data_IF_348257789216
#
_entry.id   IF_348257789216
#
_cell.length_a   1.000
_cell.length_b   1.000
_cell.length_c   1.000
_cell.angle_alpha   90.00
_cell.angle_beta   90.00
_cell.angle_gamma   90.00
#
_symmetry.space_group_name_H-M   'P 1'
#
loop_
_entity.id
_entity.type
_entity.pdbx_description
1 polymer ?
#
# COMPACT_ATOMS: atom_id res chain seq x y z
N UNK A 1 11.15 16.75 -10.01
CA UNK A 1 11.47 16.38 -8.58
C UNK A 1 12.06 17.84 -7.93
N UNK A 2 11.49 18.21 -7.06
CA UNK A 2 12.39 19.83 -6.75
C UNK A 2 12.76 18.86 -5.19
N UNK A 3 14.15 18.97 -5.20
CA UNK A 3 15.23 18.46 -4.36
C UNK A 3 14.58 19.32 -2.85
N UNK A 4 14.36 20.40 -2.61
CA UNK A 4 13.42 21.49 -1.42
C UNK A 4 11.95 20.33 -1.10
N UNK A 5 11.35 20.27 -1.80
CA UNK A 5 10.11 19.78 -1.37
C UNK A 5 10.05 18.28 -0.82
N UNK A 6 11.30 17.83 -1.35
CA UNK A 6 11.64 16.35 -1.27
C UNK A 6 12.00 16.58 0.57
N UNK A 7 13.11 17.41 0.97
CA UNK A 7 13.71 17.31 1.91
C UNK A 7 12.80 17.90 3.10
N UNK A 8 11.97 18.83 2.58
CA UNK A 8 10.98 19.45 3.53
C UNK A 8 10.07 18.48 3.84
N UNK A 9 9.42 17.35 2.75
CA UNK A 9 8.29 16.59 2.77
C UNK A 9 9.17 15.07 4.01
N UNK A 10 10.39 14.92 4.10
CA UNK A 10 11.56 14.55 5.27
C UNK A 10 10.94 14.58 6.65
N UNK A 11 11.52 16.24 6.24
CA UNK A 11 11.72 16.80 7.86
C UNK A 11 10.00 17.05 8.61
N UNK A 12 9.00 17.03 7.78
CA UNK A 12 7.74 17.14 8.12
C UNK A 12 7.14 16.10 8.67
N UNK A 13 7.55 14.53 8.03
CA UNK A 13 7.14 13.74 8.72
C UNK A 13 7.87 12.81 9.49
N UNK A 14 9.26 13.47 9.86
CA UNK A 14 10.28 13.26 11.02
C UNK A 14 9.55 13.74 11.87
N UNK A 15 9.29 15.15 12.41
CA UNK A 15 8.54 15.62 13.05
C UNK A 15 7.61 15.23 13.59
N UNK A 16 6.28 15.14 12.72
CA UNK A 16 5.20 14.20 12.87
C UNK A 16 5.61 12.92 14.03
N UNK A 17 6.02 11.94 13.61
CA UNK A 17 6.62 11.07 14.24
C UNK A 17 7.62 11.00 15.41
N UNK A 18 7.69 12.20 15.75
CA UNK A 18 8.36 12.66 17.10
C UNK A 18 10.30 12.21 16.60
N UNK A 19 10.62 11.89 15.99
CA UNK A 19 12.30 11.51 15.82
C UNK A 19 12.63 12.42 15.55
N UNK A 20 14.33 12.62 16.38
CA UNK A 20 15.24 13.08 16.08
C UNK A 20 15.60 13.31 14.61
N UNK A 21 16.70 13.88 14.42
CA UNK A 21 17.51 13.11 13.21
C UNK A 21 18.36 12.33 13.41
N UNK A 22 18.79 12.04 14.40
CA UNK A 22 19.95 11.15 14.91
C UNK A 22 19.23 9.60 15.04
N UNK A 23 17.49 9.46 15.36
CA UNK A 23 17.09 8.21 15.22
C UNK A 23 16.39 8.05 13.69
N UNK A 24 16.47 9.16 13.42
CA UNK A 24 15.39 8.42 11.88
C UNK A 24 17.07 8.34 11.12
N UNK A 25 17.92 8.80 11.22
CA UNK A 25 19.33 7.98 10.53
C UNK A 25 20.27 7.36 10.89
N UNK A 26 19.73 6.59 11.91
CA UNK A 26 20.40 5.54 12.63
C UNK A 26 20.33 4.17 11.68
N UNK A 27 21.48 3.59 11.71
CA UNK A 27 21.53 2.53 10.63
C UNK A 27 21.67 2.55 9.00
N UNK A 28 21.19 4.13 8.67
CA UNK A 28 20.75 4.44 7.03
C UNK A 28 21.68 5.42 6.65
N UNK A 29 22.32 6.86 7.28
CA UNK A 29 23.38 7.75 6.96
C UNK A 29 23.62 8.29 8.34
N UNK A 30 24.59 9.17 7.99
CA UNK A 30 25.12 9.96 9.32
C UNK A 30 23.75 11.07 9.52
N UNK A 31 23.31 11.71 10.67
CA UNK A 31 22.49 12.59 10.77
C UNK A 31 23.03 13.63 10.66
N UNK A 32 24.38 14.17 9.86
CA UNK A 32 24.69 15.38 9.39
C UNK A 32 23.97 15.26 7.81
N UNK A 33 24.20 13.95 7.07
CA UNK A 33 23.88 14.07 5.64
C UNK A 33 22.35 13.73 5.89
N UNK A 34 21.67 13.45 6.72
CA UNK A 34 20.37 13.34 6.96
C UNK A 34 19.76 15.37 7.10
N UNK A 35 20.74 16.01 7.36
CA UNK A 35 20.60 17.33 7.63
C UNK A 35 20.47 17.85 6.52
N UNK A 36 20.83 17.59 5.61
CA UNK A 36 21.48 18.20 4.35
C UNK A 36 20.49 17.72 3.14
N UNK A 37 19.89 16.60 3.45
CA UNK A 37 18.60 16.00 2.94
C UNK A 37 17.43 17.13 2.81
N UNK A 38 17.42 16.82 4.69
CA UNK A 38 16.11 18.05 4.87
C UNK A 38 16.30 19.31 4.88
N UNK A 39 17.12 19.90 4.26
CA UNK A 39 17.58 21.05 3.98
C UNK A 39 17.55 21.18 2.52
N UNK A 40 17.19 19.96 1.28
CA UNK A 40 17.25 19.96 -0.07
C UNK A 40 18.48 20.63 -1.01
N UNK A 41 20.00 20.72 0.48
CA UNK A 41 21.07 21.04 -0.04
C UNK A 41 21.61 20.04 -0.84
N UNK A 42 20.99 18.65 -0.60
CA UNK A 42 21.83 17.17 -0.74
C UNK A 42 20.92 16.39 -1.66
N UNK A 43 21.08 15.49 -2.22
CA UNK A 43 20.57 14.67 -3.10
C UNK A 43 21.30 13.51 -3.15
N UNK A 44 20.74 12.37 -2.27
CA UNK A 44 21.65 11.19 -1.89
C UNK A 44 21.35 10.25 -2.92
N UNK A 45 22.51 9.17 -3.29
CA UNK A 45 21.54 7.58 -2.94
C UNK A 45 20.37 7.44 -3.08
N UNK A 46 19.58 6.52 -3.71
CA UNK A 46 18.80 5.82 -3.87
C UNK A 46 18.25 5.02 -2.57
N UNK A 47 19.46 4.37 -2.29
CA UNK A 47 19.29 3.53 -1.25
C UNK A 47 18.99 4.49 0.37
N UNK A 48 19.84 5.37 0.27
CA UNK A 48 19.58 6.29 2.06
C UNK A 48 18.26 6.75 1.90
N UNK A 49 17.50 7.06 0.60
CA UNK A 49 15.98 7.46 0.79
C UNK A 49 15.30 5.95 0.68
N UNK A 50 15.48 5.52 0.40
CA UNK A 50 14.44 4.19 0.71
C UNK A 50 14.50 3.57 2.26
N UNK A 51 15.87 3.83 2.77
CA UNK A 51 15.84 3.89 4.11
C UNK A 51 15.23 4.46 5.22
N UNK A 52 15.42 5.30 4.93
CA UNK A 52 14.50 7.07 5.12
C UNK A 52 13.30 6.74 5.39
N UNK A 53 12.45 6.22 4.33
CA UNK A 53 11.30 6.22 3.87
C UNK A 53 10.82 4.93 4.74
N UNK A 54 11.69 3.84 4.53
CA UNK A 54 10.81 2.82 5.31
C UNK A 54 11.28 3.05 6.62
N UNK A 55 12.19 3.81 7.84
CA UNK A 55 11.89 4.53 9.09
C UNK A 55 10.72 5.39 9.01
N UNK A 56 10.27 5.99 8.23
CA UNK A 56 9.24 6.99 8.54
C UNK A 56 8.08 6.17 8.47
N UNK A 57 8.11 5.20 8.15
CA UNK A 57 6.56 3.92 8.18
C UNK A 57 5.67 4.04 6.86
N UNK A 58 6.45 4.63 5.86
CA UNK A 58 5.50 5.69 4.69
C UNK A 58 6.08 4.35 3.62
N UNK A 59 4.89 3.50 3.18
CA UNK A 59 4.95 2.62 1.83
C UNK A 59 4.71 0.91 1.42
N UNK A 60 4.26 0.62 2.72
CA UNK A 60 3.75 -0.80 2.31
C UNK A 60 2.51 -0.95 2.55
N UNK A 61 1.95 0.04 2.00
CA UNK A 61 0.13 -0.30 1.90
C UNK A 61 -0.17 -0.26 0.26
N UNK A 62 1.26 -0.51 -0.87
CA UNK A 62 1.73 -0.34 -2.25
C UNK A 62 1.30 -1.50 -2.79
N UNK A 63 -0.04 -1.65 -2.90
CA UNK A 63 -0.64 -2.77 -4.07
C UNK A 63 -1.31 -1.73 -4.96
N UNK A 64 -1.06 -1.57 -6.37
CA UNK A 64 -1.91 -1.04 -7.82
C UNK A 64 -3.33 -2.03 -7.80
N UNK A 65 -4.25 -1.09 -8.35
CA UNK A 65 -5.38 -1.86 -8.46
C UNK A 65 -5.71 -2.31 -9.96
N UNK A 66 -5.48 -3.92 -10.40
CA UNK A 66 -5.91 -3.77 -11.98
C UNK A 66 -7.10 -2.83 -12.76
N UNK A 67 -8.18 -3.10 -11.87
CA UNK A 67 -9.47 -2.40 -12.15
C UNK A 67 -9.82 -1.19 -11.25
N UNK A 68 -10.17 -0.01 -11.32
CA UNK A 68 -10.14 0.86 -10.35
C UNK A 68 -11.50 1.30 -9.96
N UNK A 69 -12.48 1.71 -9.36
CA UNK A 69 -13.83 1.52 -9.37
C UNK A 69 -14.09 3.42 -8.96
N UNK A 70 -15.24 3.56 -10.37
CA UNK A 70 -15.82 4.59 -10.05
C UNK A 70 -16.59 5.18 -8.95
N UNK A 71 -16.15 6.01 -8.29
CA UNK A 71 -16.41 7.59 -7.21
C UNK A 71 -17.30 8.06 -7.51
N UNK A 72 -17.90 8.99 -9.00
CA UNK A 72 -18.55 9.62 -9.23
C UNK A 72 -19.23 9.25 -10.96
N UNK A 73 -20.25 10.08 -10.88
CA UNK A 73 -20.94 9.70 -12.36
C UNK A 73 -20.15 10.25 -13.38
N UNK A 74 -19.82 11.52 -13.45
CA UNK A 74 -18.54 12.45 -13.54
C UNK A 74 -17.59 11.19 -14.21
N UNK A 75 -16.78 10.88 -15.38
CA UNK A 75 -16.24 9.91 -15.56
C UNK A 75 -14.88 10.89 -15.35
N UNK A 76 -14.72 11.85 -15.60
CA UNK A 76 -13.55 12.48 -15.92
C UNK A 76 -12.85 12.75 -14.18
N UNK A 77 -13.64 12.56 -13.33
CA UNK A 77 -13.42 12.74 -11.94
C UNK A 77 -13.03 11.36 -10.94
N UNK A 78 -13.51 9.98 -11.70
CA UNK A 78 -12.79 8.67 -11.36
C UNK A 78 -11.84 8.35 -12.46
N UNK A 79 -11.72 8.77 -13.52
CA UNK A 79 -10.28 8.81 -14.30
C UNK A 79 -9.26 9.33 -13.21
N UNK A 80 -9.28 10.71 -12.79
CA UNK A 80 -8.72 11.74 -12.28
C UNK A 80 -7.63 10.84 -10.94
N UNK A 81 -8.67 10.32 -10.07
CA UNK A 81 -8.61 9.67 -9.16
C UNK A 81 -7.71 8.59 -9.37
N UNK A 82 -8.12 7.60 -10.10
CA UNK A 82 -7.43 6.50 -10.82
C UNK A 82 -6.26 6.72 -11.12
N UNK A 83 -6.01 7.87 -12.24
CA UNK A 83 -4.51 8.08 -12.84
C UNK A 83 -3.51 8.52 -11.51
N UNK A 84 -4.21 9.40 -10.28
CA UNK A 84 -3.53 9.75 -9.12
C UNK A 84 -2.53 8.65 -8.33
N UNK A 85 -3.66 7.53 -8.33
CA UNK A 85 -3.34 6.35 -7.55
C UNK A 85 -2.98 5.73 -8.47
N UNK A 86 -2.79 5.56 -9.28
CA UNK A 86 -1.84 4.40 -10.24
C UNK A 86 -0.58 4.99 -10.67
N UNK A 87 -0.35 6.59 -10.14
CA UNK A 87 1.12 6.84 -10.28
C UNK A 87 1.85 7.08 -8.51
N UNK A 88 0.70 6.84 -7.84
CA UNK A 88 1.18 6.94 -6.52
C UNK A 88 1.17 8.02 -5.86
N UNK A 89 0.31 8.97 -6.64
CA UNK A 89 0.52 10.29 -6.30
C UNK A 89 -0.39 10.84 -5.03
N UNK A 90 0.06 10.05 -3.86
CA UNK A 90 -0.98 10.03 -2.68
C UNK A 90 -1.48 11.22 -1.75
N UNK A 91 -0.54 12.25 -2.11
CA UNK A 91 -0.61 13.25 -1.53
C UNK A 91 -1.76 14.30 -2.32
N UNK A 92 -1.59 14.02 -3.62
CA UNK A 92 -2.16 15.02 -4.59
C UNK A 92 -4.00 14.30 -4.87
N UNK A 93 -3.62 12.81 -4.70
CA UNK A 93 -5.08 11.93 -4.18
C UNK A 93 -6.07 12.78 -2.99
N UNK A 94 -5.06 12.94 -2.08
CA UNK A 94 -5.82 12.91 -0.65
C UNK A 94 -6.64 14.36 -0.96
N UNK A 95 -6.01 15.74 -1.70
CA UNK A 95 -6.28 16.80 -1.82
C UNK A 95 -6.96 17.02 -3.13
N UNK A 96 -6.61 16.15 -4.31
CA UNK A 96 -8.62 16.21 -4.61
C UNK A 96 -9.49 15.49 -4.38
N UNK A 97 -9.80 14.58 -3.79
CA UNK A 97 -10.79 13.74 -3.02
C UNK A 97 -11.28 14.84 -1.93
N UNK A 98 -10.44 16.14 -1.79
CA UNK A 98 -11.30 16.73 -0.19
C UNK A 98 -11.05 18.50 -0.77
N UNK A 99 -11.42 18.39 -2.30
CA UNK A 99 -12.53 19.15 -2.78
C UNK A 99 -13.43 19.40 -2.45
N UNK A 100 -14.29 20.60 -2.26
CA UNK A 100 -15.83 20.40 -2.12
C UNK A 100 -16.37 20.11 -3.56
N UNK A 101 -15.88 20.58 -4.74
CA UNK A 101 -16.18 20.27 -5.89
C UNK A 101 -16.11 18.61 -6.44
N UNK A 102 -15.14 17.71 -5.85
CA UNK A 102 -14.87 16.62 -5.57
C UNK A 102 -16.13 16.36 -5.11
N UNK A 103 -16.27 16.38 -3.98
CA UNK A 103 -17.28 15.26 -2.88
C UNK A 103 -18.90 15.84 -3.03
N UNK A 104 -19.30 16.73 -3.97
CA UNK A 104 -20.36 17.43 -3.96
C UNK A 104 -20.70 16.35 -5.77
N UNK A 105 -19.75 15.92 -6.42
CA UNK A 105 -19.35 14.97 -7.58
C UNK A 105 -19.78 13.44 -7.04
N UNK A 106 -19.54 12.97 -5.91
CA UNK A 106 -20.04 11.69 -5.60
C UNK A 106 -20.71 11.18 -5.32
N UNK A 107 -21.14 10.34 -6.22
CA UNK A 107 -22.75 9.58 -6.41
C UNK A 107 -22.91 8.42 -5.17
N UNK A 108 -23.87 8.59 -4.86
CA UNK A 108 -24.26 7.66 -3.62
C UNK A 108 -23.78 6.04 -3.72
N UNK A 109 -23.72 5.38 -5.07
CA UNK A 109 -22.54 3.84 -5.46
C UNK A 109 -21.36 4.06 -5.30
N UNK A 110 -21.03 5.46 -5.66
CA UNK A 110 -19.12 5.39 -5.69
C UNK A 110 -18.87 6.01 -4.02
N UNK A 111 -20.03 5.94 -3.16
CA UNK A 111 -19.44 6.65 -2.09
C UNK A 111 -18.23 5.86 -1.35
N UNK A 112 -18.66 4.34 -1.17
CA UNK A 112 -17.49 3.03 -1.19
C UNK A 112 -16.27 3.22 -1.70
N UNK A 113 -16.28 3.62 -2.61
CA UNK A 113 -14.97 3.58 -3.44
C UNK A 113 -14.56 4.73 -3.55
N UNK A 114 -15.22 6.43 -2.87
CA UNK A 114 -14.75 7.14 -2.32
C UNK A 114 -13.64 7.31 -1.06
N UNK A 115 -14.59 6.72 -0.18
CA UNK A 115 -13.81 6.33 1.08
C UNK A 115 -12.84 5.66 1.47
N UNK A 116 -13.14 4.40 0.11
CA UNK A 116 -11.32 3.91 0.34
C UNK A 116 -10.46 4.01 -0.27
N UNK A 117 -10.29 5.29 -1.42
CA UNK A 117 -9.41 6.29 -1.72
C UNK A 117 -8.93 6.88 -1.11
N UNK A 118 -9.69 7.32 -0.43
CA UNK A 118 -9.29 8.62 0.33
C UNK A 118 -8.13 7.85 1.84
N UNK A 119 -9.22 6.71 2.27
CA UNK A 119 -8.37 6.20 3.49
C UNK A 119 -6.95 5.87 3.23
N UNK A 120 -7.03 5.02 1.70
CA UNK A 120 -5.66 4.31 1.64
C UNK A 120 -4.79 5.29 1.46
N UNK A 121 -4.92 6.73 -0.15
CA UNK A 121 -4.22 7.69 0.60
C UNK A 121 -3.52 8.39 1.43
N UNK A 122 -4.58 8.67 2.51
CA UNK A 122 -4.17 8.86 3.86
C UNK A 122 -2.87 7.70 4.68
N UNK A 123 -3.42 6.87 4.53
CA UNK A 123 -2.59 5.66 4.69
C UNK A 123 -1.64 5.46 4.38
N UNK A 124 -0.99 5.53 3.38
CA UNK A 124 0.32 6.07 2.66
C UNK A 124 0.81 7.14 3.08
N UNK A 125 0.36 8.64 3.58
CA UNK A 125 0.99 9.82 4.28
C UNK A 125 1.03 9.67 5.42
N UNK A 126 0.71 8.48 6.00
CA UNK A 126 1.14 8.53 7.58
C UNK A 126 -0.01 8.78 8.40
N UNK A 127 -1.01 9.34 7.78
CA UNK A 127 -1.84 9.83 8.25
C UNK A 127 -2.90 8.95 8.71
N UNK A 128 -2.78 7.79 9.67
CA UNK A 128 -3.34 6.96 10.20
C UNK A 128 -4.57 6.95 10.44
N UNK A 129 -5.13 7.62 11.27
CA UNK A 129 -6.14 7.59 12.49
C UNK A 129 -7.29 8.03 11.46
N UNK A 130 -7.18 9.07 10.37
CA UNK A 130 -7.73 9.87 9.05
C UNK A 130 -8.32 8.70 8.54
N UNK A 131 -7.42 7.18 7.92
CA UNK A 131 -7.43 6.64 6.87
C UNK A 131 -8.25 5.70 7.74
N UNK A 132 -7.88 5.36 9.22
CA UNK A 132 -9.05 4.23 9.64
C UNK A 132 -10.48 4.55 9.72
N UNK A 133 -10.76 6.14 9.93
CA UNK A 133 -11.76 6.40 9.87
C UNK A 133 -12.60 6.49 8.57
N UNK A 134 -12.11 6.85 7.26
CA UNK A 134 -12.06 6.57 6.22
C UNK A 134 -12.32 5.18 5.69
N UNK A 135 -11.73 4.28 6.00
CA UNK A 135 -11.83 3.02 5.42
C UNK A 135 -12.99 2.50 6.19
N UNK A 136 -13.17 3.09 7.29
CA UNK A 136 -14.34 2.41 8.30
C UNK A 136 -15.30 3.01 7.56
N UNK A 137 -15.63 4.23 7.00
CA UNK A 137 -16.87 4.89 6.15
C UNK A 137 -16.98 3.74 5.00
N UNK A 138 -16.17 3.55 4.40
CA UNK A 138 -16.22 2.37 3.03
C UNK A 138 -17.05 1.57 3.43
N UNK A 139 -17.00 0.99 4.69
CA UNK A 139 -17.61 -0.11 5.17
C UNK A 139 -19.13 -0.27 6.20
N UNK A 140 -19.54 1.07 5.80
CA UNK A 140 -20.79 1.43 5.96
C UNK A 140 -21.61 0.81 5.03
N UNK A 141 -23.11 0.39 5.70
CA UNK A 141 -24.19 0.14 4.96
C UNK A 141 -23.95 -1.36 3.85
N UNK A 142 -22.80 -2.16 3.96
CA UNK A 142 -22.69 -2.83 3.55
C UNK A 142 -23.70 -4.05 3.58
N UNK A 143 -24.46 -4.39 2.49
CA UNK A 143 -25.42 -5.80 2.51
C UNK A 143 -24.73 -7.18 1.89
N UNK A 144 -23.58 -6.75 1.03
CA UNK A 144 -22.92 -7.52 0.90
C UNK A 144 -21.59 -7.26 0.72
N UNK A 145 -20.55 -8.48 0.90
CA UNK A 145 -19.18 -7.90 -0.05
C UNK A 145 -18.63 -7.69 -0.66
N UNK A 146 -18.30 -6.46 -1.10
CA UNK A 146 -17.79 -6.13 -2.49
C UNK A 146 -15.70 -6.37 -2.50
N UNK A 147 -15.58 -5.64 -3.27
CA UNK A 147 -14.09 -6.33 -3.77
C UNK A 147 -13.55 -5.40 -2.96
N UNK A 148 -13.90 -3.58 -2.66
CA UNK A 148 -13.34 -2.54 -2.23
C UNK A 148 -13.68 -2.89 -0.64
N UNK A 149 -14.75 -3.92 -0.26
CA UNK A 149 -14.86 -4.21 1.50
C UNK A 149 -13.76 -4.66 1.32
N UNK A 150 -12.96 -5.84 0.98
CA UNK A 150 -12.32 -6.76 1.92
C UNK A 150 -10.77 -6.15 1.24
N UNK A 151 -10.91 -5.02 0.33
CA UNK A 151 -9.87 -4.07 0.14
C UNK A 151 -9.48 -3.11 1.17
N UNK A 152 -10.20 -2.46 2.19
CA UNK A 152 -10.88 -2.17 3.12
C UNK A 152 -10.17 -2.74 4.42
N UNK A 153 -10.93 -3.73 4.61
CA UNK A 153 -10.30 -4.43 6.16
C UNK A 153 -8.44 -4.87 5.85
N UNK A 154 -8.26 -5.48 4.17
CA UNK A 154 -7.11 -5.69 4.58
C UNK A 154 -6.19 -4.38 4.39
N UNK A 155 -6.87 -2.91 4.35
CA UNK A 155 -5.86 -1.60 4.48
C UNK A 155 -5.83 -1.48 6.33
N UNK A 156 -6.96 -1.97 6.66
CA UNK A 156 -7.34 -1.68 7.93
C UNK A 156 -6.41 -2.96 8.98
N UNK A 157 -6.16 -3.87 8.47
CA UNK A 157 -5.78 -5.26 8.82
C UNK A 157 -3.77 -4.74 8.73
N UNK A 158 -3.79 -4.16 7.66
CA UNK A 158 -2.33 -3.51 7.35
C UNK A 158 -1.88 -2.29 8.14
N UNK A 159 -2.96 -1.64 8.69
CA UNK A 159 -2.32 -0.42 10.09
C UNK A 159 -2.64 -0.90 10.84
N UNK A 160 -2.95 -1.61 11.80
CA UNK A 160 -3.67 -2.06 12.52
C UNK A 160 -2.31 -3.09 13.15
N UNK A 161 -1.38 -4.00 12.03
CA UNK A 161 -0.04 -4.56 11.73
C UNK A 161 1.45 -3.43 12.34
N UNK A 162 0.83 -2.38 11.85
CA UNK A 162 1.40 -1.10 12.30
C UNK A 162 2.00 -0.97 13.26
N UNK A 163 1.02 -1.18 14.29
CA UNK A 163 0.51 -0.71 15.72
C UNK A 163 0.44 -2.19 16.67
N UNK A 164 0.66 -3.15 16.09
CA UNK A 164 1.39 -4.71 16.86
C UNK A 164 0.09 -4.83 17.45
N UNK A 165 -1.31 -4.58 17.15
CA UNK A 165 -2.38 -5.05 17.44
C UNK A 165 -3.28 -6.46 16.74
N UNK A 166 -2.53 -7.32 17.16
CA UNK A 166 -2.39 -8.84 16.15
C UNK A 166 -3.92 -9.27 16.74
N UNK A 167 -5.03 -9.60 17.61
CA UNK A 167 -6.04 -9.60 17.69
C UNK A 167 -7.16 -8.99 16.54
N UNK A 168 -7.12 -7.73 16.22
CA UNK A 168 -7.74 -6.71 15.41
C UNK A 168 -7.22 -7.21 14.15
N UNK A 169 -6.40 -7.64 13.82
CA UNK A 169 -5.49 -8.07 12.31
C UNK A 169 -6.07 -9.33 12.23
N UNK A 170 -6.29 -10.46 12.95
CA UNK A 170 -6.93 -11.44 12.26
C UNK A 170 -8.59 -11.25 12.40
N UNK A 171 -9.32 -10.25 12.86
CA UNK A 171 -10.63 -10.13 12.77
C UNK A 171 -11.03 -9.43 11.49
N UNK A 172 -9.93 -8.54 10.61
CA UNK A 172 -9.70 -7.86 9.69
C UNK A 172 -9.44 -8.89 8.58
N UNK A 173 -8.36 -9.33 8.62
CA UNK A 173 -7.96 -10.90 7.67
C UNK A 173 -9.39 -11.62 7.33
N UNK A 174 -10.17 -12.31 8.53
CA UNK A 174 -10.73 -12.87 8.51
C UNK A 174 -12.28 -12.56 7.81
N UNK A 175 -12.92 -10.97 7.97
CA UNK A 175 -13.59 -10.44 7.32
C UNK A 175 -13.39 -9.91 5.79
N UNK A 176 -11.98 -9.76 5.43
CA UNK A 176 -11.73 -9.41 4.12
C UNK A 176 -11.89 -10.99 3.13
N UNK A 177 -11.25 -12.37 3.91
CA UNK A 177 -11.55 -13.66 3.04
C UNK A 177 -12.93 -14.08 3.29
N UNK A 178 -13.99 -13.60 3.94
CA UNK A 178 -15.28 -14.57 4.10
C UNK A 178 -16.33 -14.83 2.76
N UNK A 179 -16.40 -16.25 2.60
CA UNK A 179 -16.88 -16.68 1.15
C UNK A 179 -16.25 -16.34 0.11
N UNK A 180 -14.56 -16.03 0.18
CA UNK A 180 -13.81 -15.65 -0.84
C UNK A 180 -14.51 -16.97 -1.84
N UNK A 181 -14.08 -18.05 -1.54
CA UNK A 181 -14.44 -19.21 -2.75
C UNK A 181 -15.86 -19.04 -3.54
N UNK A 182 -16.54 -18.34 -2.74
CA UNK A 182 -18.29 -18.02 -3.58
C UNK A 182 -18.51 -16.66 -4.19
N UNK A 183 -17.45 -15.91 -4.16
CA UNK A 183 -17.11 -14.50 -5.32
C UNK A 183 -16.48 -15.04 -6.28
N UNK A 184 -17.17 -14.04 -7.62
CA UNK A 184 -17.11 -14.24 -8.98
C UNK A 184 -14.80 -13.78 -8.49
N UNK A 185 -14.38 -14.31 -9.53
CA UNK A 185 -12.92 -13.85 -9.72
C UNK A 185 -12.86 -12.62 -10.14
N UNK A 186 -12.15 -11.52 -9.51
CA UNK A 186 -11.53 -9.86 -9.98
C UNK A 186 -9.72 -10.35 -10.12
N UNK A 187 -9.75 -9.80 -10.38
CA UNK A 187 -8.00 -9.62 -10.33
C UNK A 187 -7.23 -8.76 -9.36
N UNK A 188 -8.39 -8.04 -8.66
CA UNK A 188 -8.19 -7.07 -7.53
C UNK A 188 -7.87 -8.34 -6.77
N UNK A 189 -8.77 -9.43 -6.36
CA UNK A 189 -8.88 -10.49 -5.48
C UNK A 189 -7.40 -10.65 -4.99
N UNK A 190 -6.65 -10.65 -5.93
CA UNK A 190 -4.87 -11.21 -5.77
C UNK A 190 -4.49 -10.48 -4.78
N UNK A 191 -4.72 -9.04 -5.03
CA UNK A 191 -4.05 -8.23 -3.97
C UNK A 191 -4.54 -8.55 -1.88
N UNK A 192 -5.52 -9.41 -1.99
CA UNK A 192 -5.82 -10.02 -0.59
C UNK A 192 -4.84 -10.81 -0.23
N UNK A 193 -4.31 -11.09 -0.65
CA UNK A 193 -3.02 -12.58 -0.43
C UNK A 193 -1.64 -11.38 0.26
N UNK A 194 -1.42 -10.75 -1.13
CA UNK A 194 0.06 -9.45 -0.79
C UNK A 194 -0.39 -8.93 0.27
N UNK A 195 -1.69 -8.76 0.75
CA UNK A 195 -1.71 -7.13 1.74
C UNK A 195 -1.51 -8.50 3.27
N UNK A 196 -2.23 -9.26 3.20
CA UNK A 196 -1.94 -10.46 3.94
C UNK A 196 -0.21 -11.06 4.34
N UNK A 197 0.28 -11.23 3.26
CA UNK A 197 1.54 -11.50 3.42
C UNK A 197 2.46 -9.94 3.94
N UNK A 198 1.96 -9.18 3.40
CA UNK A 198 2.44 -7.63 3.65
C UNK A 198 2.13 -7.22 5.67
N UNK A 199 1.02 -8.20 6.09
CA UNK A 199 0.71 -8.13 7.39
C UNK A 199 1.58 -8.64 7.87
N UNK A 200 1.78 -10.30 7.85
CA UNK A 200 2.42 -10.92 8.32
C UNK A 200 3.80 -10.55 8.97
N UNK A 201 4.31 -10.12 7.19
CA UNK A 201 5.97 -9.32 7.73
C UNK A 201 6.23 -8.69 8.74
N UNK A 202 5.09 -7.36 8.98
CA UNK A 202 4.72 -6.53 9.77
C UNK A 202 4.53 -7.27 11.26
N UNK A 203 4.17 -8.13 11.43
CA UNK A 203 4.07 -8.98 12.66
C UNK A 203 5.35 -10.05 12.79
N UNK A 204 6.16 -9.33 11.94
CA UNK A 204 7.78 -10.60 11.95
C UNK A 204 7.15 -12.46 11.68
N UNK A 205 6.68 -12.12 11.26
CA UNK A 205 5.99 -14.21 10.83
C UNK A 205 6.16 -14.11 9.74
N UNK A 206 7.36 -14.04 9.69
CA UNK A 206 7.74 -14.63 7.90
C UNK A 206 7.45 -15.40 6.76
N UNK A 207 7.27 -16.87 8.01
CA UNK A 207 6.71 -18.38 7.44
C UNK A 207 5.80 -18.12 7.23
N UNK A 208 4.52 -17.13 7.85
CA UNK A 208 3.20 -17.13 7.52
C UNK A 208 3.38 -16.07 6.78
N UNK A 209 3.63 -15.59 6.27
CA UNK A 209 3.86 -14.75 4.90
C UNK A 209 4.23 -15.33 3.73
N UNK A 210 4.92 -16.15 3.97
CA UNK A 210 5.67 -16.86 2.68
C UNK A 210 4.62 -17.75 2.20
N UNK A 211 4.26 -18.22 3.20
CA UNK A 211 3.18 -19.74 3.26
C UNK A 211 1.83 -18.94 2.09
N UNK A 212 1.63 -17.33 2.43
CA UNK A 212 0.65 -16.72 2.35
C UNK A 212 0.62 -16.39 0.80
N UNK A 213 2.44 -16.17 0.63
CA UNK A 213 1.90 -15.74 -0.70
C UNK A 213 2.57 -16.50 -2.17
N UNK A 214 2.95 -17.80 -1.66
CA UNK A 214 2.73 -19.23 -2.39
C UNK A 214 1.32 -19.92 -2.65
N UNK A 215 0.36 -19.70 -1.51
CA UNK A 215 -0.89 -19.67 -2.04
C UNK A 215 -2.03 -18.77 -2.72
N UNK A 216 -1.53 -17.16 -2.48
CA UNK A 216 -2.06 -16.14 -3.36
C UNK A 216 -1.16 -16.44 -5.18
N UNK A 217 0.04 -17.21 -5.15
CA UNK A 217 0.16 -17.39 -6.61
C UNK A 217 -0.23 -18.64 -7.27
N UNK A 218 -0.57 -19.66 -6.52
CA UNK A 218 -1.79 -20.56 -6.72
C UNK A 218 -2.83 -20.13 -6.75
N UNK A 219 -3.47 -19.01 -6.21
CA UNK A 219 -4.54 -19.03 -6.48
C UNK A 219 -4.70 -17.67 -7.96
N UNK A 220 -3.39 -16.72 -8.24
CA UNK A 220 -3.85 -16.44 -9.45
C UNK A 220 -3.45 -17.38 -10.35
N UNK A 221 -2.75 -18.46 -10.51
CA UNK A 221 -2.64 -19.23 -11.49
C UNK A 221 -3.71 -19.95 -11.60
N UNK A 222 -4.68 -20.43 -10.67
CA UNK A 222 -5.84 -21.61 -11.07
C UNK A 222 -7.00 -20.62 -11.87
N UNK A 223 -6.71 -18.92 -11.87
CA UNK A 223 -7.94 -18.11 -12.18
C UNK A 223 -7.03 -17.68 -14.09
N UNK A 224 -5.82 -18.36 -13.98
CA UNK A 224 -4.92 -17.50 -15.29
C UNK A 224 -4.67 -16.06 -15.39
N UNK A 225 -4.50 -15.69 -14.38
CA UNK A 225 -4.41 -14.23 -14.06
C UNK A 225 -2.56 -14.17 -14.14
N UNK A 226 -2.23 -13.10 -14.49
CA UNK A 226 -0.39 -12.68 -14.02
C UNK A 226 -0.41 -11.66 -13.17
N UNK A 227 -1.48 -10.59 -12.82
CA UNK A 227 -1.89 -9.82 -12.09
C UNK A 227 -1.03 -9.84 -10.99
N UNK A 228 -0.51 -9.31 -10.49
CA UNK A 228 0.52 -9.43 -8.81
C UNK A 228 2.09 -10.13 -8.53
N UNK A 229 2.06 -11.20 -9.92
CA UNK A 229 3.08 -11.96 -9.67
C UNK A 229 4.22 -11.64 -9.47
N UNK A 230 4.77 -10.53 -10.31
CA UNK A 230 6.57 -10.18 -10.04
C UNK A 230 6.24 -9.54 -8.63
N UNK A 231 4.97 -8.85 -7.99
CA UNK A 231 4.87 -8.47 -6.73
C UNK A 231 5.53 -9.36 -5.32
N UNK A 232 4.70 -10.51 -5.45
CA UNK A 232 4.82 -11.68 -4.51
C UNK A 232 6.02 -12.11 -4.70
N UNK A 233 6.74 -12.65 -6.53
CA UNK A 233 8.09 -13.23 -6.07
C UNK A 233 8.99 -12.02 -5.13
N UNK A 234 8.52 -10.94 -5.42
CA UNK A 234 9.55 -9.76 -4.84
C UNK A 234 9.66 -9.94 -3.43
N UNK A 235 8.00 -10.20 -3.29
CA UNK A 235 7.89 -10.28 -1.39
C UNK A 235 8.57 -11.41 -0.91
N UNK A 236 8.27 -12.35 -1.54
CA UNK A 236 8.91 -13.94 -1.40
C UNK A 236 10.67 -13.61 -0.91
N UNK A 237 11.07 -12.73 -1.88
CA UNK A 237 12.21 -13.34 -1.94
C UNK A 237 13.10 -12.06 -0.78
N UNK A 238 12.26 -11.32 -0.30
CA UNK A 238 12.43 -10.82 0.91
C UNK A 238 12.40 -11.39 2.32
N UNK A 239 11.91 -12.15 2.14
CA UNK A 239 11.07 -13.12 3.73
C UNK A 239 12.35 -14.49 3.48
N UNK A 240 13.35 -14.26 2.56
CA UNK A 240 13.74 -15.47 2.57
C UNK A 240 15.36 -15.41 2.47
N UNK A 241 16.63 -16.47 2.83
CA UNK A 241 17.51 -16.25 2.64
C UNK A 241 18.38 -17.09 1.57
N UNK A 242 19.60 -16.47 1.36
CA UNK A 242 20.68 -17.32 0.27
C UNK A 242 19.90 -17.54 -1.29
N UNK A 243 20.16 -19.06 -1.58
CA UNK A 243 19.60 -18.91 -2.77
C UNK A 243 18.08 -19.07 -3.49
N UNK A 244 17.28 -18.97 -2.25
CA UNK A 244 16.26 -18.86 -2.24
C UNK A 244 15.48 -17.78 -2.52
N UNK A 245 16.32 -16.61 -1.87
CA UNK A 245 15.82 -15.18 -2.15
C UNK A 245 16.31 -15.06 -3.81
N UNK A 246 17.71 -15.52 -4.18
CA UNK A 246 17.85 -15.41 -5.48
C UNK A 246 17.38 -15.56 -6.74
N UNK A 247 16.56 -17.30 -6.28
CA UNK A 247 15.32 -17.64 -6.92
C UNK A 247 14.30 -16.56 -7.56
N UNK A 248 13.35 -16.22 -6.17
CA UNK A 248 12.64 -15.89 -6.35
C UNK A 248 12.25 -13.78 -6.64
N UNK A 249 13.67 -13.27 -6.81
CA UNK A 249 14.28 -11.91 -7.55
C UNK A 249 13.84 -12.51 -8.76
N UNK A 250 14.51 -13.26 -9.35
CA UNK A 250 14.97 -13.92 -10.90
C UNK A 250 13.82 -14.09 -11.46
N UNK A 251 12.66 -14.95 -10.73
CA UNK A 251 11.09 -14.86 -11.41
C UNK A 251 10.46 -13.52 -10.83
N UNK A 252 10.59 -12.35 -10.54
CA UNK A 252 10.18 -11.19 -10.05
C UNK A 252 10.58 -10.49 -11.46
N UNK A 253 12.11 -10.29 -11.24
CA UNK A 253 12.16 -9.62 -12.80
C UNK A 253 11.75 -10.81 -14.01
N UNK A 254 11.52 -11.44 -13.99
CA UNK A 254 11.03 -12.37 -15.25
C UNK A 254 9.76 -12.23 -15.75
N UNK A 255 8.71 -12.03 -14.31
CA UNK A 255 7.70 -11.67 -14.40
C UNK A 255 7.08 -9.77 -14.45
N UNK A 256 7.80 -8.95 -14.25
CA UNK A 256 8.36 -7.53 -14.66
C UNK A 256 8.68 -7.05 -16.04
N UNK A 257 9.49 -8.33 -16.63
CA UNK A 257 10.29 -7.71 -18.03
C UNK A 257 9.03 -8.59 -18.87
N UNK A 258 8.49 -9.44 -18.84
CA UNK A 258 7.14 -9.88 -19.56
C UNK A 258 5.55 -9.38 -19.71
N UNK A 259 5.25 -8.69 -18.24
CA UNK A 259 3.97 -7.99 -18.11
C UNK A 259 4.32 -6.58 -18.01
N UNK A 260 5.35 -6.07 -17.72
CA UNK A 260 5.44 -4.25 -17.78
C UNK A 260 5.13 -4.40 -16.12
N UNK A 261 4.39 -5.66 -15.14
CA UNK A 261 4.61 -5.20 -13.41
C UNK A 261 5.27 -4.00 -12.87
N UNK A 262 4.85 -3.11 -12.54
CA UNK A 262 5.41 -2.25 -11.76
C UNK A 262 5.76 -3.05 -10.23
N UNK A 263 7.12 -3.49 -9.51
CA UNK A 263 7.56 -4.09 -8.50
C UNK A 263 7.85 -2.88 -7.51
N UNK A 264 6.84 -3.24 -6.45
CA UNK A 264 6.96 -2.10 -5.17
C UNK A 264 8.58 -2.63 -4.32
N UNK A 265 8.99 -1.64 -4.39
CA UNK A 265 10.64 -1.53 -3.91
C UNK A 265 10.78 -1.12 -2.58
N UNK A 266 9.79 -0.52 -2.16
CA UNK A 266 9.47 0.48 -1.27
C UNK A 266 8.88 -0.26 0.35
N UNK A 267 9.11 -1.42 0.05
CA UNK A 267 8.54 -2.79 1.44
C UNK A 267 9.34 -3.21 2.58
#
# INVERSE_FOLDING_TARGET
MNKKALGKGVKEERKKLRLTQAELAQGICSQALLSHIEAGDYMSAADIFIGIYQKLGISELQANLKNYFPMSQIEKLSQKSEELCRQHQYAELRDFLLLDSTIDAISEEGLQAYYYYLGVSQAQLGQLNEAQENLRLALVDQKKLTIISRLSWMSLGVISAVNHQEKQVEEYIEAAFQDLEKTSYDENLNVLYYLRAVIYKKLEKNKLALMTLEKGIQFISEHNSHYMLANFYYLAALLVENDKSRAYFSKSQLFTELYKEKVFDKI
#
